data_IF_704965000071
#
_entry.id   IF_704965000071
#
_cell.length_a   1.000
_cell.length_b   1.000
_cell.length_c   1.000
_cell.angle_alpha   90.00
_cell.angle_beta   90.00
_cell.angle_gamma   90.00
#
_symmetry.space_group_name_H-M   'P 1'
#
loop_
_entity.id
_entity.type
_entity.pdbx_description
1 polymer ?
#
# COMPACT_ATOMS: atom_id res chain seq x y z
N UNK A 1 -2.68 -17.21 -0.80
CA UNK A 1 -3.72 -15.97 -0.21
C UNK A 1 -2.04 -14.68 -0.71
N UNK A 2 -2.77 -13.78 -1.13
CA UNK A 2 -1.65 -12.58 -1.46
C UNK A 2 -1.70 -11.34 -0.32
N UNK A 3 -0.28 -11.08 0.18
CA UNK A 3 -0.22 -9.73 0.93
C UNK A 3 0.40 -8.60 0.56
N UNK A 4 -0.12 -7.54 0.90
CA UNK A 4 0.23 -6.41 0.35
C UNK A 4 0.90 -5.18 1.21
N UNK A 5 1.52 -4.77 1.23
CA UNK A 5 1.49 -3.19 2.31
C UNK A 5 1.65 -2.06 0.91
N UNK A 6 0.88 -1.31 0.93
CA UNK A 6 0.31 -0.25 0.05
C UNK A 6 1.17 1.41 0.67
N UNK A 7 1.98 1.84 0.00
CA UNK A 7 2.63 2.74 -0.25
C UNK A 7 1.50 3.87 -0.30
N UNK A 8 1.67 4.97 0.78
CA UNK A 8 0.66 6.11 0.58
C UNK A 8 0.39 6.44 -0.63
N UNK A 9 1.77 6.95 -1.59
CA UNK A 9 1.40 7.30 -3.04
C UNK A 9 0.26 6.83 -3.68
N UNK A 10 0.55 5.44 -3.56
CA UNK A 10 -0.80 4.55 -4.33
C UNK A 10 -2.22 4.88 -4.14
N UNK A 11 -2.55 4.97 -2.48
CA UNK A 11 -3.53 5.47 -1.69
C UNK A 11 -4.58 6.97 -2.42
N UNK A 12 -3.01 8.11 -2.23
CA UNK A 12 -3.50 9.22 -2.50
C UNK A 12 -3.72 9.10 -3.97
N UNK A 13 -2.87 8.87 -5.06
CA UNK A 13 -3.01 8.85 -6.53
C UNK A 13 -4.40 8.02 -7.29
N UNK A 14 -4.58 6.51 -6.06
CA UNK A 14 -6.16 6.19 -6.45
C UNK A 14 -7.53 7.27 -6.16
N UNK A 15 -6.89 7.55 -5.01
CA UNK A 15 -8.40 8.67 -4.55
C UNK A 15 -8.12 9.99 -5.52
N UNK A 16 -7.38 10.67 -5.79
CA UNK A 16 -7.22 11.89 -6.42
C UNK A 16 -6.93 12.03 -8.52
N UNK A 17 -7.14 10.38 -8.71
CA UNK A 17 -7.24 10.42 -10.32
C UNK A 17 -8.51 10.16 -10.58
N UNK A 18 -8.69 11.11 -11.93
CA UNK A 18 -10.02 11.01 -12.71
C UNK A 18 -9.71 9.84 -13.81
N UNK A 19 -8.97 8.64 -13.82
CA UNK A 19 -8.91 7.52 -14.59
C UNK A 19 -9.19 6.35 -13.81
N UNK A 20 -10.05 5.65 -13.86
CA UNK A 20 -10.48 4.50 -12.78
C UNK A 20 -10.06 3.71 -13.49
N UNK A 21 -9.44 3.57 -14.89
CA UNK A 21 -8.59 2.79 -15.42
C UNK A 21 -6.82 2.73 -14.47
N UNK A 22 -6.70 3.49 -14.10
CA UNK A 22 -5.41 3.60 -13.59
C UNK A 22 -5.07 2.40 -12.81
N UNK A 23 -3.95 2.12 -12.89
CA UNK A 23 -3.54 1.03 -11.99
C UNK A 23 -3.15 0.80 -10.60
N UNK A 24 -2.95 2.20 -9.76
CA UNK A 24 -3.57 2.36 -8.75
C UNK A 24 -5.27 2.74 -8.56
N UNK A 25 -5.86 3.17 -8.94
CA UNK A 25 -7.42 3.04 -8.66
C UNK A 25 -7.91 1.21 -8.69
N UNK A 26 -7.09 1.01 -9.62
CA UNK A 26 -7.38 -1.03 -9.73
C UNK A 26 -6.85 -1.65 -8.49
N UNK A 27 -5.26 -1.29 -7.81
CA UNK A 27 -5.26 -1.83 -6.86
C UNK A 27 -6.03 -1.29 -5.41
N UNK A 28 -7.17 -0.06 -5.28
CA UNK A 28 -7.83 -0.07 -4.87
C UNK A 28 -8.90 -0.66 -4.45
N UNK A 29 -9.49 -1.05 -5.72
CA UNK A 29 -10.48 -2.03 -6.34
C UNK A 29 -10.28 -3.27 -5.36
N UNK A 30 -9.02 -3.95 -5.84
CA UNK A 30 -8.97 -5.30 -5.35
C UNK A 30 -8.92 -5.08 -3.87
N UNK A 31 -8.39 -4.04 -3.74
CA UNK A 31 -8.50 -4.15 -1.81
C UNK A 31 -9.90 -4.16 -1.50
N UNK A 32 -10.71 -3.61 -2.14
CA UNK A 32 -12.08 -3.67 -1.68
C UNK A 32 -12.45 -4.46 -1.43
N UNK A 33 -12.28 -5.45 -2.97
CA UNK A 33 -12.98 -6.52 -3.19
C UNK A 33 -12.80 -7.55 -2.10
N UNK A 34 -11.04 -7.47 -1.41
CA UNK A 34 -10.81 -8.44 -0.62
C UNK A 34 -9.95 -9.66 -1.49
N UNK A 35 -9.26 -9.46 -2.66
CA UNK A 35 -8.25 -9.80 -3.78
C UNK A 35 -6.97 -9.83 -2.70
N UNK A 36 -6.60 -9.24 -1.94
CA UNK A 36 -5.37 -9.23 -1.02
C UNK A 36 -5.46 -8.73 -0.03
N UNK A 37 -5.10 -9.38 1.09
CA UNK A 37 -4.94 -8.31 2.35
C UNK A 37 -3.99 -7.42 2.53
N UNK A 38 -4.48 -6.55 3.03
CA UNK A 38 -3.05 -5.57 3.50
C UNK A 38 -2.52 -5.58 4.84
N UNK A 39 -1.63 -5.51 4.77
CA UNK A 39 -0.50 -5.32 5.77
C UNK A 39 0.14 -4.26 5.96
N UNK A 40 -0.27 -3.74 7.85
CA UNK A 40 -0.24 -2.10 8.42
C UNK A 40 0.60 -2.85 9.63
N UNK A 41 1.24 -1.72 10.02
CA UNK A 41 1.19 -1.03 11.35
C UNK A 41 0.71 0.02 12.05
N UNK A 42 0.63 0.27 12.78
CA UNK A 42 0.38 1.52 14.02
C UNK A 42 0.87 3.42 12.75
N UNK A 43 2.21 3.34 13.05
CA UNK A 43 2.93 3.93 11.84
C UNK A 43 2.24 4.58 10.59
N UNK A 44 1.90 2.92 9.55
CA UNK A 44 1.73 3.26 8.42
C UNK A 44 0.18 3.62 8.56
N UNK A 45 -0.92 3.34 9.66
CA UNK A 45 -2.13 4.01 9.59
C UNK A 45 -1.81 5.76 9.98
N UNK A 46 -0.78 5.74 10.67
CA UNK A 46 -0.73 7.16 11.55
C UNK A 46 -0.42 8.40 10.24
N UNK A 47 0.56 7.40 9.06
CA UNK A 47 0.93 8.46 7.68
C UNK A 47 -0.50 8.41 7.21
N UNK A 48 -1.12 7.53 6.46
CA UNK A 48 -2.30 7.55 6.21
C UNK A 48 -3.41 8.51 6.28
N UNK A 49 -3.56 8.79 7.64
CA UNK A 49 -3.88 9.64 8.52
C UNK A 49 -3.78 11.47 7.64
N UNK A 50 -2.05 11.40 8.13
CA UNK A 50 -1.76 12.66 8.13
C UNK A 50 -1.67 12.80 6.78
N UNK A 51 -1.54 11.86 5.63
CA UNK A 51 -1.09 12.32 4.35
C UNK A 51 -2.66 12.59 3.71
N UNK A 52 -3.41 11.80 3.60
CA UNK A 52 -4.91 11.93 3.08
C UNK A 52 -5.73 12.78 3.54
N UNK A 53 -5.66 13.40 4.82
CA UNK A 53 -6.00 14.64 5.15
C UNK A 53 -5.99 16.03 4.58
N UNK A 54 -4.53 16.12 4.14
CA UNK A 54 -3.57 17.04 2.86
C UNK A 54 -5.18 17.80 2.32
N UNK A 55 -5.64 19.01 2.74
CA UNK A 55 -6.23 19.84 1.67
C UNK A 55 -6.31 20.27 0.25
N UNK A 56 -4.69 19.53 -0.04
CA UNK A 56 -4.60 19.73 -1.21
C UNK A 56 -4.88 18.51 -2.04
N UNK A 57 -5.11 17.37 -1.33
CA UNK A 57 -5.76 16.46 -2.34
C UNK A 57 -7.47 16.54 -2.27
N UNK A 58 -7.90 17.82 -1.77
CA UNK A 58 -9.30 18.00 -2.09
C UNK A 58 -10.22 16.74 -2.11
N UNK A 59 -9.91 15.91 -1.23
CA UNK A 59 -10.92 14.15 -1.03
C UNK A 59 -12.57 14.78 -0.33
N UNK A 60 -13.38 13.99 -1.07
CA UNK A 60 -14.83 14.10 -0.34
C UNK A 60 -14.77 13.75 1.01
N UNK A 61 -15.41 14.81 2.02
CA UNK A 61 -15.67 14.22 3.15
C UNK A 61 -16.07 12.40 3.56
N UNK A 62 -15.40 12.19 4.58
CA UNK A 62 -15.15 11.10 5.16
C UNK A 62 -14.29 9.84 4.29
N UNK A 63 -13.69 10.46 3.01
CA UNK A 63 -13.40 9.27 1.72
C UNK A 63 -12.22 8.62 2.58
N UNK A 64 -11.65 9.63 3.36
CA UNK A 64 -9.94 9.10 3.75
C UNK A 64 -10.56 8.21 5.00
N UNK A 65 -10.97 8.46 6.00
CA UNK A 65 -11.29 7.73 7.24
C UNK A 65 -12.24 6.33 6.69
N UNK A 66 -12.99 6.60 5.66
CA UNK A 66 -13.94 4.59 5.42
C UNK A 66 -12.66 4.07 4.89
N UNK A 67 -11.70 4.35 3.80
CA UNK A 67 -10.76 3.92 3.14
C UNK A 67 -9.64 3.17 4.55
N UNK A 68 -9.69 4.22 5.26
CA UNK A 68 -8.61 3.29 6.34
C UNK A 68 -9.03 2.45 7.18
N UNK A 69 -10.67 2.93 7.73
CA UNK A 69 -11.44 1.76 8.90
C UNK A 69 -11.84 0.69 8.00
N UNK A 70 -11.75 0.62 6.44
CA UNK A 70 -11.74 -0.69 5.60
C UNK A 70 -10.60 -1.48 5.90
N UNK A 71 -9.25 -1.42 5.72
CA UNK A 71 -7.58 -1.49 5.63
C UNK A 71 -7.57 -1.81 6.78
N UNK A 72 -8.16 -1.33 8.13
CA UNK A 72 -7.95 -1.65 9.28
C UNK A 72 -8.92 -2.91 9.93
N UNK A 73 -10.26 -3.08 9.14
CA UNK A 73 -10.79 -4.05 9.35
C UNK A 73 -10.73 -5.12 8.67
N UNK A 74 -9.93 -5.31 7.42
CA UNK A 74 -9.91 -6.53 6.68
C UNK A 74 -8.41 -6.40 6.54
N UNK A 75 -7.56 -5.94 6.85
CA UNK A 75 -5.99 -5.95 6.85
C UNK A 75 -5.67 -6.78 8.14
N UNK A 76 -4.17 -7.23 8.14
CA UNK A 76 -3.41 -7.82 9.30
C UNK A 76 -2.87 -6.32 9.32
N UNK A 77 -2.99 -6.29 11.49
CA UNK A 77 -1.90 -5.57 12.11
C UNK A 77 -0.84 -6.38 12.10
N UNK A 78 0.43 -6.03 12.15
CA UNK A 78 1.73 -7.24 11.85
C UNK A 78 3.33 -6.31 12.68
N UNK A 79 3.75 -6.96 13.37
CA UNK A 79 5.22 -6.64 13.82
C UNK A 79 6.07 -6.12 12.73
N UNK A 80 6.89 -5.06 12.43
CA UNK A 80 7.96 -5.31 11.94
C UNK A 80 8.79 -6.33 11.54
N UNK A 81 9.38 -6.88 10.58
CA UNK A 81 10.99 -7.41 10.18
C UNK A 81 12.20 -6.35 10.11
N UNK A 82 13.03 -6.19 11.38
CA UNK A 82 14.02 -5.81 10.49
C UNK A 82 14.60 -5.60 9.35
N UNK A 83 14.81 -4.44 8.81
CA UNK A 83 15.80 -4.31 7.97
C UNK A 83 17.24 -4.08 7.85
N UNK A 84 18.54 -4.95 8.16
CA UNK A 84 19.50 -4.26 8.79
C UNK A 84 20.35 -3.74 7.86
N UNK A 85 19.93 -3.07 6.51
CA UNK A 85 20.94 -2.69 5.51
C UNK A 85 20.09 -1.12 5.59
N UNK A 86 20.98 0.00 5.00
CA UNK A 86 20.63 1.19 4.74
C UNK A 86 19.31 1.13 3.96
N UNK A 87 18.38 1.77 4.07
CA UNK A 87 17.09 2.57 3.21
C UNK A 87 17.77 3.77 2.14
N UNK A 88 17.20 3.36 1.02
CA UNK A 88 17.15 4.99 0.70
C UNK A 88 16.43 6.19 1.13
N UNK A 89 15.38 5.87 1.33
CA UNK A 89 14.61 7.02 1.84
C UNK A 89 14.68 6.13 3.90
N UNK A 90 14.85 6.61 4.80
CA UNK A 90 14.71 6.44 6.01
C UNK A 90 12.96 6.23 6.42
N UNK A 91 12.42 7.27 6.33
CA UNK A 91 11.33 7.62 6.66
C UNK A 91 10.17 6.48 5.94
N UNK A 92 10.50 5.58 4.63
CA UNK A 92 10.06 4.53 3.67
C UNK A 92 10.08 3.45 4.81
N UNK A 93 11.08 3.09 5.72
CA UNK A 93 11.51 2.45 5.96
C UNK A 93 10.52 1.31 6.83
N UNK A 94 9.23 1.84 7.55
CA UNK A 94 8.32 1.24 8.14
C UNK A 94 7.33 0.15 7.37
N UNK A 95 7.48 1.27 5.80
CA UNK A 95 6.62 -0.07 5.14
C UNK A 95 7.04 -1.07 4.31
N UNK A 96 8.82 -0.59 3.90
CA UNK A 96 9.35 -2.17 3.75
C UNK A 96 9.82 -3.05 4.80
N UNK A 97 9.70 -2.66 5.72
CA UNK A 97 10.44 -3.61 7.12
C UNK A 97 8.34 -4.59 7.19
N UNK A 98 7.85 -4.31 7.07
CA UNK A 98 6.51 -4.49 7.45
C UNK A 98 5.85 -5.53 6.03
N UNK A 99 6.44 -4.85 4.81
CA UNK A 99 6.71 -6.13 3.60
C UNK A 99 7.65 -7.31 4.28
N UNK A 100 8.48 -7.27 4.92
CA UNK A 100 9.29 -8.45 5.29
C UNK A 100 8.97 -9.11 6.49
N UNK A 101 7.85 -8.99 6.90
CA UNK A 101 6.83 -9.47 8.22
C UNK A 101 5.97 -11.21 7.89
N UNK A 102 5.68 -10.94 6.17
CA UNK A 102 4.80 -12.19 5.84
C UNK A 102 5.53 -12.23 4.69
N UNK A 103 5.91 -13.73 4.87
CA UNK A 103 6.16 -14.63 3.31
C UNK A 103 5.16 -14.55 2.40
N UNK A 104 5.61 -13.89 1.11
CA UNK A 104 4.41 -13.94 -0.53
C UNK A 104 4.28 -12.84 -0.12
N UNK A 105 4.38 -11.93 0.76
CA UNK A 105 3.84 -10.20 0.24
C UNK A 105 4.74 -9.28 -0.39
N UNK A 106 4.04 -8.33 -0.99
CA UNK A 106 4.87 -7.34 -1.78
C UNK A 106 4.63 -5.81 -1.21
N UNK A 107 5.90 -5.26 -1.32
CA UNK A 107 5.44 -3.34 -0.95
C UNK A 107 5.12 -3.10 -2.44
N UNK A 108 4.00 -2.43 -2.58
CA UNK A 108 2.91 -1.76 -3.70
C UNK A 108 3.37 0.01 -3.98
N UNK A 109 4.36 0.06 -4.73
CA UNK A 109 4.80 2.07 -4.70
C UNK A 109 4.99 1.88 -6.37
N UNK A 110 4.54 3.70 -6.02
CA UNK A 110 4.64 4.24 -7.74
C UNK A 110 6.55 5.04 -7.37
N UNK A 111 7.00 4.86 -5.77
CA UNK A 111 8.13 5.90 -5.95
C UNK A 111 9.40 4.91 -5.20
N UNK A 112 9.74 3.90 -6.45
CA UNK A 112 10.99 2.80 -6.52
C UNK A 112 12.31 3.54 -5.83
N UNK A 113 12.74 4.80 -5.80
CA UNK A 113 13.37 5.84 -5.72
C UNK A 113 13.67 5.46 -4.29
N UNK A 114 12.80 5.37 -3.38
CA UNK A 114 12.73 5.18 -1.90
C UNK A 114 13.19 4.14 -1.27
N UNK A 115 13.07 2.88 -1.75
CA UNK A 115 13.10 1.64 -1.55
C UNK A 115 14.13 0.69 -2.38
N UNK A 116 14.85 0.08 -1.38
CA UNK A 116 15.85 -1.09 -1.93
C UNK A 116 14.86 -1.96 -3.38
N UNK A 117 16.03 -2.16 -4.13
CA UNK A 117 15.74 -2.27 -5.58
C UNK A 117 15.89 -4.07 -5.09
N UNK A 118 14.08 -4.83 -4.99
CA UNK A 118 14.07 -6.17 -4.71
C UNK A 118 13.03 -6.46 -4.91
N UNK A 119 12.81 -8.04 -5.65
CA UNK A 119 11.49 -8.83 -6.16
C UNK A 119 9.81 -7.91 -5.20
N UNK A 120 10.52 -7.80 -4.06
CA UNK A 120 9.17 -7.55 -3.26
C UNK A 120 8.95 -6.42 -3.44
N UNK A 121 9.14 -5.27 -4.20
CA UNK A 121 9.13 -3.99 -4.19
C UNK A 121 8.61 -3.83 -5.48
N UNK A 122 7.31 -3.28 -6.25
CA UNK A 122 6.39 -4.04 -7.14
C UNK A 122 5.91 -2.40 -7.52
N UNK A 123 5.43 -1.85 -8.70
CA UNK A 123 4.82 -1.15 -9.13
C UNK A 123 3.52 -1.35 -9.00
N UNK A 124 2.09 -0.75 -8.82
CA UNK A 124 0.55 -0.95 -9.06
C UNK A 124 0.02 -1.78 -10.02
N UNK A 125 0.72 -1.53 -11.44
CA UNK A 125 0.53 -2.09 -12.40
C UNK A 125 1.46 -3.81 -12.47
N UNK A 126 2.21 -4.22 -11.64
CA UNK A 126 2.71 -5.72 -11.75
C UNK A 126 1.93 -6.72 -10.76
N UNK A 127 1.75 -5.88 -9.68
CA UNK A 127 0.68 -6.10 -8.88
C UNK A 127 -0.32 -6.46 -9.65
N UNK A 128 -0.81 -5.94 -10.10
CA UNK A 128 -2.16 -6.42 -11.26
C UNK A 128 -2.02 -7.50 -11.63
N UNK A 129 -0.82 -7.77 -12.51
CA UNK A 129 -0.48 -9.07 -12.54
C UNK A 129 -0.28 -10.02 -11.83
N UNK A 130 0.73 -10.10 -10.67
CA UNK A 130 0.70 -11.11 -9.68
C UNK A 130 -1.04 -11.27 -9.54
N UNK A 131 -1.45 -10.46 -9.29
CA UNK A 131 -3.02 -10.76 -8.47
C UNK A 131 -3.87 -12.04 -9.69
N UNK A 132 -3.33 -11.52 -10.81
CA UNK A 132 -4.18 -11.98 -12.12
C UNK A 132 -3.74 -13.76 -12.45
N UNK A 133 -2.19 -13.67 -12.44
CA UNK A 133 -1.96 -14.43 -12.47
C UNK A 133 -2.11 -16.01 -11.26
N UNK A 134 -2.32 -15.63 -10.14
CA UNK A 134 -2.29 -16.01 -8.86
C UNK A 134 -3.97 -16.71 -8.78
N UNK A 135 -4.82 -15.99 -9.66
CA UNK A 135 -6.07 -16.38 -9.42
C UNK A 135 -6.76 -17.07 -11.02
N UNK A 136 -5.57 -18.10 -11.85
CA UNK A 136 -5.71 -18.66 -12.71
C UNK A 136 -5.61 -20.29 -12.20
#
# INVERSE_FOLDING_TARGET
MIYAVIDTNVLVSALITHNSLSATAKVVRLLLNGEFTPLYESGIIEEYQEVLHRAKFKLGPGVADALISFIKEHGIETSRTAFQESMPDEDDRVFYEISLSVDDSFLVTGNFKHYPQTPKVISPGDFLKVIMDSNE
#
